data_IF_328592263923
#
_entry.id   IF_328592263923
#
_cell.length_a   1.000
_cell.length_b   1.000
_cell.length_c   1.000
_cell.angle_alpha   90.00
_cell.angle_beta   90.00
_cell.angle_gamma   90.00
#
_symmetry.space_group_name_H-M   'P 1'
#
loop_
_entity.id
_entity.type
_entity.pdbx_description
1 polymer ?
#
# COMPACT_ATOMS: atom_id res chain seq x y z
N UNK A 1 44.31 -6.37 -57.18
CA UNK A 1 45.49 -6.20 -56.08
C UNK A 1 45.21 -4.97 -55.61
N UNK A 2 45.04 -4.84 -54.08
CA UNK A 2 44.96 -4.03 -53.09
C UNK A 2 45.68 -2.41 -53.49
N UNK A 3 45.02 -1.42 -53.15
CA UNK A 3 44.40 -0.63 -52.12
C UNK A 3 45.04 1.23 -52.30
N UNK A 4 44.39 2.02 -51.78
CA UNK A 4 44.32 3.39 -51.18
C UNK A 4 43.36 4.46 -51.13
N UNK A 5 42.53 4.26 -50.22
CA UNK A 5 42.03 5.66 -49.28
C UNK A 5 41.84 6.89 -50.31
N UNK A 6 40.49 7.14 -49.98
CA UNK A 6 39.83 8.54 -49.72
C UNK A 6 39.72 9.02 -48.82
N UNK A 7 39.89 10.67 -49.08
CA UNK A 7 39.59 11.29 -48.25
C UNK A 7 39.08 12.54 -49.14
N UNK A 8 38.15 13.14 -49.06
CA UNK A 8 36.92 14.25 -49.84
C UNK A 8 37.05 15.05 -48.33
N UNK A 9 37.35 16.50 -48.42
CA UNK A 9 37.37 17.93 -47.83
C UNK A 9 36.06 18.27 -48.39
N UNK A 10 35.04 18.60 -47.41
CA UNK A 10 33.56 19.04 -48.42
C UNK A 10 33.86 20.62 -47.54
N UNK A 11 34.24 21.88 -48.80
CA UNK A 11 34.05 23.14 -48.41
C UNK A 11 32.58 23.83 -48.11
N UNK A 12 32.46 24.72 -47.41
CA UNK A 12 31.30 25.28 -46.78
C UNK A 12 30.77 26.22 -47.80
N UNK A 13 29.75 26.53 -48.42
CA UNK A 13 29.27 27.14 -49.07
C UNK A 13 28.57 28.52 -48.46
N UNK A 14 28.93 29.61 -48.25
CA UNK A 14 27.96 30.87 -47.56
C UNK A 14 27.16 31.26 -48.68
N UNK A 15 25.87 31.31 -48.28
CA UNK A 15 24.93 31.67 -49.20
C UNK A 15 24.49 33.51 -48.29
N UNK A 16 24.51 34.56 -48.87
CA UNK A 16 23.91 35.56 -48.15
C UNK A 16 22.69 35.81 -49.10
N UNK A 17 21.63 36.01 -48.30
CA UNK A 17 20.55 36.52 -48.40
C UNK A 17 19.78 37.54 -47.70
N UNK A 18 19.97 38.80 -48.07
CA UNK A 18 19.18 39.79 -47.36
C UNK A 18 17.72 39.90 -46.37
N UNK A 19 18.42 40.56 -44.67
CA UNK A 19 17.67 40.83 -43.43
C UNK A 19 16.83 42.16 -44.11
N UNK A 20 15.52 41.74 -44.11
CA UNK A 20 14.63 43.01 -43.97
C UNK A 20 14.33 43.11 -42.44
N UNK A 21 14.17 44.27 -41.94
CA UNK A 21 13.75 44.59 -40.63
C UNK A 21 12.50 44.49 -40.65
N UNK A 22 11.85 44.09 -39.92
CA UNK A 22 10.55 43.54 -39.50
C UNK A 22 10.31 43.77 -37.85
N UNK A 23 10.48 44.33 -37.33
CA UNK A 23 10.35 44.88 -35.27
C UNK A 23 8.79 43.76 -35.21
N UNK A 24 9.04 42.55 -34.62
CA UNK A 24 7.96 41.59 -34.22
C UNK A 24 8.01 41.75 -32.85
N UNK A 25 7.24 42.56 -32.18
CA UNK A 25 7.20 42.39 -30.72
C UNK A 25 6.69 40.55 -30.33
N UNK A 26 6.74 40.13 -30.05
CA UNK A 26 6.50 38.73 -29.26
C UNK A 26 5.69 38.65 -28.31
N UNK A 27 4.54 39.55 -27.86
CA UNK A 27 3.56 38.99 -27.06
C UNK A 27 3.95 37.92 -26.35
N UNK A 28 4.17 36.89 -24.99
CA UNK A 28 4.04 36.03 -24.42
C UNK A 28 2.80 35.01 -24.56
N UNK A 29 2.83 33.96 -25.39
CA UNK A 29 2.03 33.19 -25.20
C UNK A 29 2.18 32.59 -24.25
N UNK A 30 1.00 32.49 -23.31
CA UNK A 30 0.15 31.62 -22.39
C UNK A 30 0.45 30.25 -22.53
N UNK A 31 1.05 29.45 -21.99
CA UNK A 31 0.75 27.86 -21.73
C UNK A 31 -0.32 27.26 -21.21
N UNK A 32 -0.70 26.25 -21.88
CA UNK A 32 -1.88 25.64 -22.08
C UNK A 32 -2.40 24.84 -20.97
N UNK A 33 -2.67 25.02 -20.19
CA UNK A 33 -2.98 24.45 -18.43
C UNK A 33 -4.27 24.40 -18.32
N UNK A 34 -5.42 24.81 -19.24
CA UNK A 34 -6.60 26.10 -19.26
C UNK A 34 -7.48 24.65 -19.78
N UNK A 35 -6.80 23.92 -20.89
CA UNK A 35 -7.48 23.71 -22.30
C UNK A 35 -7.66 21.57 -21.35
N UNK A 36 -6.64 21.57 -20.44
CA UNK A 36 -6.59 19.71 -19.78
C UNK A 36 -7.57 20.40 -18.66
N UNK A 37 -7.98 21.11 -17.90
CA UNK A 37 -9.17 21.32 -17.12
C UNK A 37 -10.33 21.57 -17.34
N UNK A 38 -10.46 21.69 -18.37
CA UNK A 38 -11.66 21.79 -18.98
C UNK A 38 -12.15 20.26 -19.67
N UNK A 39 -11.60 19.75 -20.14
CA UNK A 39 -11.58 17.99 -20.63
C UNK A 39 -12.13 17.32 -19.90
N UNK A 40 -11.45 17.34 -18.39
CA UNK A 40 -12.30 16.68 -17.05
C UNK A 40 -13.41 16.73 -16.35
N UNK A 41 -14.15 17.60 -17.41
CA UNK A 41 -15.81 17.72 -17.09
C UNK A 41 -17.00 17.28 -17.72
N UNK A 42 -16.06 16.50 -18.82
CA UNK A 42 -17.47 15.26 -19.48
C UNK A 42 -17.22 14.30 -19.53
N UNK A 43 -16.68 13.26 -18.35
CA UNK A 43 -16.59 12.02 -18.30
C UNK A 43 -17.80 11.70 -17.52
N UNK A 44 -18.31 10.48 -17.64
CA UNK A 44 -20.21 10.36 -17.53
C UNK A 44 -20.18 10.28 -15.75
N UNK A 45 -21.21 10.61 -15.07
CA UNK A 45 -21.40 9.85 -13.81
C UNK A 45 -21.25 8.56 -13.39
N UNK A 46 -20.11 8.71 -12.50
CA UNK A 46 -19.62 7.56 -12.15
C UNK A 46 -17.86 7.34 -11.50
N UNK A 47 -17.62 8.24 -10.92
CA UNK A 47 -16.39 8.32 -10.55
C UNK A 47 -16.05 8.73 -8.83
N UNK A 48 -16.24 8.06 -8.17
CA UNK A 48 -16.34 8.29 -6.87
C UNK A 48 -14.37 8.90 -6.81
N UNK A 49 -14.06 9.92 -7.03
CA UNK A 49 -12.50 10.86 -6.54
C UNK A 49 -12.72 11.31 -5.14
N UNK A 50 -11.47 10.60 -4.36
CA UNK A 50 -11.53 11.05 -2.95
C UNK A 50 -10.27 11.82 -3.04
N UNK A 51 -10.79 12.93 -2.55
CA UNK A 51 -9.20 14.05 -2.43
C UNK A 51 -8.51 13.61 -1.21
N UNK A 52 -7.30 14.18 -1.57
CA UNK A 52 -6.21 13.12 -0.36
C UNK A 52 -6.70 14.47 0.96
N UNK A 53 -7.55 14.10 1.88
CA UNK A 53 -7.75 14.87 3.34
C UNK A 53 -6.69 15.43 3.47
N UNK A 54 -6.86 16.07 4.92
CA UNK A 54 -5.72 15.81 5.80
C UNK A 54 -4.91 15.12 6.31
N UNK A 55 -5.05 13.72 5.74
CA UNK A 55 -4.34 12.42 5.94
C UNK A 55 -2.92 12.57 6.41
N UNK A 56 -2.34 12.91 7.51
CA UNK A 56 -1.02 12.93 7.72
C UNK A 56 -0.39 11.33 7.84
N UNK A 57 0.68 10.93 7.22
CA UNK A 57 1.50 9.54 7.20
C UNK A 57 2.81 9.79 8.16
N UNK A 58 2.99 8.68 9.10
CA UNK A 58 4.46 9.42 9.75
C UNK A 58 5.76 9.09 8.84
N UNK A 59 5.88 8.34 7.70
CA UNK A 59 6.65 8.52 7.04
C UNK A 59 6.55 8.91 5.57
N UNK A 60 5.55 9.88 5.63
CA UNK A 60 5.63 10.32 4.02
C UNK A 60 4.55 11.79 4.30
N UNK A 61 4.72 12.95 3.61
CA UNK A 61 4.82 14.38 3.92
C UNK A 61 3.82 14.47 2.51
N UNK A 62 4.47 14.13 1.06
CA UNK A 62 3.73 14.27 -0.01
C UNK A 62 3.34 13.11 -0.71
N UNK A 63 2.33 12.95 -1.96
CA UNK A 63 2.07 12.15 -2.87
C UNK A 63 0.85 13.16 -3.67
N UNK A 64 0.97 11.90 -4.74
CA UNK A 64 0.31 12.53 -6.15
C UNK A 64 -0.84 11.40 -5.94
N UNK A 65 -1.09 9.71 -5.67
CA UNK A 65 -2.65 9.39 -5.93
C UNK A 65 -2.35 8.64 -4.82
N UNK A 66 -3.60 8.60 -4.55
CA UNK A 66 -4.34 7.50 -3.47
C UNK A 66 -4.57 6.33 -4.36
N UNK A 67 -4.78 5.04 -3.14
CA UNK A 67 -5.56 3.81 -3.65
C UNK A 67 -6.39 4.23 -4.43
N UNK A 68 -7.90 4.37 -3.78
CA UNK A 68 -8.92 4.62 -4.13
C UNK A 68 -8.91 4.97 -5.44
N UNK A 69 -7.86 6.46 -5.49
CA UNK A 69 -8.34 7.25 -7.26
C UNK A 69 -7.67 6.33 -8.42
N UNK A 70 -6.78 5.11 -8.16
CA UNK A 70 -6.26 4.37 -9.21
C UNK A 70 -6.75 3.39 -9.07
N UNK A 71 -8.11 2.72 -8.49
CA UNK A 71 -8.84 1.88 -8.72
C UNK A 71 -9.88 1.67 -8.82
N UNK A 72 -10.69 2.54 -9.14
CA UNK A 72 -12.38 2.75 -9.80
C UNK A 72 -13.12 1.68 -9.15
N UNK A 73 -14.15 1.86 -8.25
CA UNK A 73 -14.96 0.69 -8.29
C UNK A 73 -15.52 0.44 -9.10
N UNK A 74 -15.88 -1.29 -9.42
CA UNK A 74 -16.68 -2.03 -10.60
C UNK A 74 -17.84 -1.11 -10.73
N UNK A 75 -18.58 -0.96 -12.23
CA UNK A 75 -19.84 -0.48 -12.66
C UNK A 75 -21.01 -0.96 -11.73
N UNK A 76 -21.60 0.24 -11.23
CA UNK A 76 -22.73 0.25 -10.35
C UNK A 76 -22.52 -0.21 -8.78
N UNK A 77 -21.66 -0.09 -9.04
CA UNK A 77 -20.75 -0.12 -7.30
C UNK A 77 -20.82 1.66 -6.75
N UNK A 78 -20.96 1.79 -5.70
CA UNK A 78 -20.45 3.27 -5.30
C UNK A 78 -19.53 2.71 -3.77
N UNK A 79 -18.58 3.54 -3.49
CA UNK A 79 -17.49 3.61 -2.01
C UNK A 79 -18.56 3.65 -0.87
N UNK A 80 -18.72 2.37 -0.10
CA UNK A 80 -19.45 2.58 1.28
C UNK A 80 -18.94 3.55 1.70
N UNK A 81 -20.00 4.28 2.89
CA UNK A 81 -20.07 5.26 3.81
C UNK A 81 -18.66 5.27 5.07
N UNK A 82 -17.58 5.70 5.21
CA UNK A 82 -16.78 5.83 6.12
C UNK A 82 -16.73 6.81 7.20
N UNK A 83 -16.37 6.84 8.46
CA UNK A 83 -16.62 7.96 9.12
C UNK A 83 -14.97 8.34 9.11
N UNK A 84 -15.11 10.01 8.83
CA UNK A 84 -13.74 10.47 8.41
C UNK A 84 -12.97 10.20 9.55
N UNK A 85 -11.81 10.03 9.18
CA UNK A 85 -10.43 9.73 10.28
C UNK A 85 -10.30 8.72 10.81
N UNK A 86 -11.32 7.78 10.43
CA UNK A 86 -11.45 6.01 10.96
C UNK A 86 -10.47 5.51 10.06
N UNK A 87 -10.37 4.06 10.51
CA UNK A 87 -9.03 3.43 10.07
C UNK A 87 -9.69 2.90 8.54
N UNK A 88 -10.51 2.89 8.27
CA UNK A 88 -11.19 2.24 7.05
C UNK A 88 -11.11 3.58 6.00
N UNK A 89 -10.99 5.16 6.60
CA UNK A 89 -10.70 6.11 5.82
C UNK A 89 -9.42 6.35 5.89
N UNK A 90 -8.56 5.85 6.83
CA UNK A 90 -6.88 6.07 6.13
C UNK A 90 -6.80 5.07 5.25
N UNK A 91 -7.07 3.88 5.22
CA UNK A 91 -6.60 2.73 4.29
C UNK A 91 -6.66 3.01 3.16
N UNK A 92 -8.56 3.17 2.78
CA UNK A 92 -8.58 4.13 1.11
C UNK A 92 -7.68 4.89 0.75
N UNK A 93 -7.12 5.50 1.69
CA UNK A 93 -6.59 7.16 1.04
C UNK A 93 -4.57 6.66 1.16
N UNK A 94 -4.41 5.45 1.39
CA UNK A 94 -3.30 5.06 1.26
C UNK A 94 -2.53 5.71 -0.13
N UNK A 95 -1.47 6.39 -0.23
CA UNK A 95 -0.32 6.60 -0.96
C UNK A 95 0.14 5.29 -2.09
N UNK A 96 -0.21 5.83 -3.44
CA UNK A 96 0.47 4.28 -3.97
C UNK A 96 1.83 5.44 -4.94
N UNK A 97 3.13 4.56 -5.36
CA UNK A 97 4.23 4.81 -5.54
C UNK A 97 4.17 4.85 -7.35
N UNK A 98 4.25 5.46 -8.42
CA UNK A 98 3.90 6.04 -9.57
C UNK A 98 3.49 5.13 -10.10
N UNK A 99 2.65 4.44 -11.49
CA UNK A 99 2.02 3.37 -11.65
C UNK A 99 3.02 3.10 -12.87
N UNK A 100 3.24 1.31 -12.89
CA UNK A 100 4.63 0.76 -13.58
C UNK A 100 5.74 0.38 -12.42
N UNK A 101 5.82 0.99 -11.42
CA UNK A 101 6.68 0.68 -10.16
C UNK A 101 6.74 -0.70 -10.17
N UNK A 102 8.08 -1.35 -10.25
CA UNK A 102 7.51 -2.95 -10.10
C UNK A 102 7.67 -3.02 -8.34
N UNK A 103 6.96 -4.70 -7.94
CA UNK A 103 7.23 -5.05 -6.84
C UNK A 103 8.56 -5.44 -6.10
N UNK A 104 9.23 -5.24 -5.30
CA UNK A 104 10.77 -5.36 -5.25
C UNK A 104 10.23 -5.93 -3.67
N UNK A 105 11.29 -6.46 -3.57
CA UNK A 105 11.64 -7.81 -2.17
C UNK A 105 12.35 -6.55 -1.59
N UNK A 106 13.05 -6.92 0.06
CA UNK A 106 13.72 -6.40 1.17
C UNK A 106 14.98 -6.13 0.40
N UNK A 107 15.57 -6.94 -0.29
CA UNK A 107 17.01 -6.82 -0.90
C UNK A 107 16.98 -6.55 -2.53
N UNK A 108 15.80 -5.59 -2.50
CA UNK A 108 15.97 -4.98 -3.71
C UNK A 108 15.49 -5.59 -5.54
N UNK A 109 15.94 -6.94 -5.30
CA UNK A 109 15.58 -7.63 -6.45
C UNK A 109 13.86 -7.75 -6.63
N UNK A 110 13.29 -7.75 -7.60
CA UNK A 110 11.96 -8.10 -8.48
C UNK A 110 11.47 -9.11 -7.92
N UNK A 111 10.19 -9.10 -7.66
CA UNK A 111 9.52 -9.94 -7.18
C UNK A 111 8.77 -10.92 -8.85
N UNK A 112 9.30 -12.34 -9.04
CA UNK A 112 9.40 -13.20 -10.00
C UNK A 112 7.96 -12.29 -10.83
N UNK A 113 6.84 -12.42 -10.37
CA UNK A 113 5.88 -12.47 -10.80
C UNK A 113 4.67 -10.93 -10.79
N UNK A 114 5.59 -10.06 -11.87
CA UNK A 114 5.37 -8.70 -11.82
C UNK A 114 4.19 -8.91 -12.46
N UNK A 115 3.36 -9.98 -13.33
CA UNK A 115 1.64 -9.71 -13.66
C UNK A 115 0.90 -9.27 -12.71
N UNK A 116 1.23 -9.79 -11.41
CA UNK A 116 0.29 -9.28 -10.40
C UNK A 116 0.33 -7.90 -9.57
N UNK A 117 1.25 -7.09 -10.41
CA UNK A 117 1.31 -5.80 -9.99
C UNK A 117 0.03 -4.84 -10.24
N UNK A 118 -0.74 -4.54 -9.30
CA UNK A 118 -2.12 -3.37 -9.88
C UNK A 118 -1.30 -2.36 -9.00
N UNK A 119 -0.48 -2.27 -8.68
CA UNK A 119 0.02 -0.75 -7.35
C UNK A 119 0.56 -1.52 -6.34
N UNK A 120 1.68 -0.48 -5.79
CA UNK A 120 2.49 -0.54 -4.92
C UNK A 120 2.12 0.51 -3.84
N UNK A 121 2.13 0.29 -2.79
CA UNK A 121 2.19 1.56 -1.88
C UNK A 121 3.46 1.75 -1.44
N UNK A 122 3.59 2.97 -1.39
CA UNK A 122 4.02 4.32 -0.97
C UNK A 122 4.62 4.12 0.52
N UNK A 123 4.52 2.69 0.66
CA UNK A 123 6.04 2.96 2.15
C UNK A 123 7.08 1.93 1.84
N UNK A 124 8.04 2.38 2.62
CA UNK A 124 9.22 1.09 3.18
C UNK A 124 8.72 -0.27 3.17
N UNK A 125 9.80 -0.77 2.94
CA UNK A 125 9.76 -2.45 3.06
C UNK A 125 10.80 -2.56 4.14
N UNK A 126 11.52 -2.01 4.52
CA UNK A 126 12.81 -2.51 5.23
C UNK A 126 14.40 -2.91 4.52
N UNK A 127 15.02 -3.41 4.88
CA UNK A 127 16.72 -3.42 4.71
C UNK A 127 16.28 -4.45 4.74
N UNK A 128 15.68 -5.74 5.75
CA UNK A 128 15.94 -6.76 6.45
C UNK A 128 14.55 -8.01 5.84
N UNK A 129 14.94 -8.74 5.97
CA UNK A 129 13.82 -10.14 5.31
C UNK A 129 12.51 -10.50 6.82
N UNK A 130 12.04 -9.02 7.11
CA UNK A 130 11.48 -9.05 8.09
C UNK A 130 10.22 -7.86 7.52
N UNK A 131 9.00 -7.46 7.99
CA UNK A 131 8.07 -6.92 6.90
C UNK A 131 7.22 -7.88 6.32
N UNK A 132 7.37 -9.16 6.35
CA UNK A 132 6.56 -10.08 5.94
C UNK A 132 4.78 -9.85 5.55
N UNK A 133 4.04 -11.15 5.42
CA UNK A 133 2.74 -10.85 5.43
C UNK A 133 1.94 -10.22 6.55
N UNK A 134 2.26 -10.84 7.55
CA UNK A 134 1.19 -10.62 8.86
C UNK A 134 1.79 -9.19 9.25
N UNK A 135 3.40 -9.05 9.40
CA UNK A 135 3.88 -7.43 9.77
C UNK A 135 3.80 -6.11 8.66
N UNK A 136 2.95 -6.86 7.60
CA UNK A 136 2.65 -5.70 6.52
C UNK A 136 1.36 -5.14 7.29
N UNK A 137 0.77 -6.51 7.70
CA UNK A 137 -0.96 -5.85 8.49
C UNK A 137 -0.71 -5.31 9.78
N UNK A 138 0.00 -5.46 10.56
CA UNK A 138 0.73 -5.10 12.10
C UNK A 138 1.02 -3.65 11.81
N UNK A 139 1.64 -3.30 10.49
CA UNK A 139 2.45 -2.09 10.31
C UNK A 139 1.76 -1.25 9.98
N UNK A 140 0.16 -1.54 9.16
CA UNK A 140 -0.59 -0.24 8.69
C UNK A 140 -1.23 -0.47 9.84
N UNK A 141 -1.96 -0.79 10.85
CA UNK A 141 -2.85 -0.90 11.87
C UNK A 141 -1.64 0.24 12.68
N UNK A 142 -0.40 -0.18 13.43
CA UNK A 142 0.26 0.64 13.54
C UNK A 142 0.21 1.95 13.45
N UNK A 143 0.49 2.11 12.15
CA UNK A 143 1.29 3.65 11.52
C UNK A 143 -0.20 4.64 11.83
N UNK A 144 -1.37 3.88 11.00
CA UNK A 144 -2.94 4.35 11.68
C UNK A 144 -2.65 4.75 12.82
N UNK A 145 -2.96 4.05 14.16
CA UNK A 145 -2.67 4.80 15.66
C UNK A 145 -1.81 5.31 15.45
N UNK A 146 -0.41 5.21 15.34
CA UNK A 146 0.83 6.05 15.60
C UNK A 146 0.31 7.26 15.09
N UNK A 147 -0.59 7.31 13.79
CA UNK A 147 -0.93 8.97 12.94
C UNK A 147 -1.85 9.39 13.51
N UNK A 148 -3.14 8.72 14.76
CA UNK A 148 -4.05 9.41 15.96
C UNK A 148 -3.34 9.65 17.20
N UNK A 149 -1.98 9.44 17.41
CA UNK A 149 -1.13 10.04 18.33
C UNK A 149 -2.03 8.36 19.73
N UNK A 150 -2.77 7.52 19.12
CA UNK A 150 -2.99 6.16 20.23
C UNK A 150 -2.16 5.48 20.56
N UNK A 151 -1.01 6.01 21.28
CA UNK A 151 0.03 5.20 21.30
C UNK A 151 -0.21 3.87 22.37
N UNK A 152 -0.99 4.04 23.48
CA UNK A 152 -1.86 2.80 24.12
C UNK A 152 -2.78 1.33 23.70
N UNK A 153 -2.62 2.03 22.59
CA UNK A 153 -3.83 0.93 21.42
C UNK A 153 -2.68 0.40 20.80
N UNK A 154 -1.49 0.46 20.78
CA UNK A 154 -0.36 -0.04 19.81
C UNK A 154 -0.10 -1.07 20.44
N UNK A 155 -0.42 -2.31 20.70
CA UNK A 155 0.04 -3.62 21.06
C UNK A 155 0.14 -5.04 19.97
N UNK A 156 0.81 -5.64 20.30
CA UNK A 156 0.84 -7.04 19.77
C UNK A 156 1.35 -8.34 20.28
N UNK A 157 0.45 -9.87 20.32
CA UNK A 157 1.04 -10.25 21.03
C UNK A 157 1.94 -11.30 20.30
N UNK A 158 3.21 -11.96 20.72
CA UNK A 158 4.56 -12.29 20.23
C UNK A 158 4.07 -14.11 19.99
N UNK A 159 4.29 -14.96 19.51
CA UNK A 159 3.97 -16.47 19.22
C UNK A 159 3.96 -16.89 20.63
N UNK A 160 4.29 -16.76 21.82
CA UNK A 160 5.07 -17.31 22.77
C UNK A 160 3.59 -16.05 23.56
N UNK A 161 2.60 -15.75 23.60
CA UNK A 161 1.67 -15.20 24.05
C UNK A 161 2.17 -13.83 24.91
N UNK A 162 3.03 -12.92 24.92
CA UNK A 162 3.39 -11.95 25.44
C UNK A 162 2.95 -10.95 24.31
N UNK A 163 2.65 -9.92 25.33
CA UNK A 163 1.83 -8.44 25.14
C UNK A 163 2.90 -7.64 24.63
N UNK A 164 3.72 -7.75 23.50
CA UNK A 164 4.69 -6.07 23.59
C UNK A 164 3.27 -5.22 23.66
N UNK A 165 3.61 -4.14 23.99
CA UNK A 165 3.13 -3.12 24.55
C UNK A 165 4.02 -1.63 23.89
N UNK A 166 3.50 -0.78 23.36
CA UNK A 166 4.42 0.42 22.21
C UNK A 166 4.30 1.70 23.69
N UNK A 167 2.96 1.59 24.48
CA UNK A 167 3.30 2.35 25.79
C UNK A 167 4.24 2.12 26.77
N UNK A 168 4.62 1.21 27.13
CA UNK A 168 5.55 0.77 27.82
C UNK A 168 7.07 0.94 26.57
N UNK A 169 7.14 0.20 26.09
CA UNK A 169 8.39 0.96 24.92
C UNK A 169 8.52 2.71 24.61
N UNK A 170 7.53 3.31 24.73
CA UNK A 170 7.64 4.62 25.10
C UNK A 170 7.90 5.07 26.08
N UNK A 171 7.73 4.49 27.48
CA UNK A 171 8.07 4.52 28.72
C UNK A 171 10.05 4.44 29.02
N UNK A 172 10.90 4.01 27.86
CA UNK A 172 12.35 3.11 28.12
C UNK A 172 12.11 2.09 28.36
N UNK A 173 11.18 0.91 27.99
CA UNK A 173 11.23 -0.68 28.66
C UNK A 173 11.68 -0.98 27.18
N UNK A 174 12.54 -1.85 26.73
CA UNK A 174 12.36 -3.01 25.70
C UNK A 174 12.66 -4.30 26.27
N UNK A 175 12.34 -5.45 25.22
CA UNK A 175 11.62 -5.94 25.07
C UNK A 175 12.82 -7.11 24.94
N UNK A 176 13.53 -8.24 25.92
CA UNK A 176 14.15 -9.32 25.41
C UNK A 176 13.49 -10.61 25.41
N UNK A 177 13.93 -11.56 24.74
CA UNK A 177 13.06 -13.07 24.75
C UNK A 177 14.63 -13.68 24.93
N UNK A 178 14.27 -14.80 25.92
CA UNK A 178 15.38 -15.99 26.03
C UNK A 178 14.22 -17.11 26.16
N UNK A 179 14.45 -18.08 24.99
CA UNK A 179 13.71 -19.14 24.50
C UNK A 179 12.45 -18.57 24.13
N UNK A 180 11.45 -19.52 25.29
CA UNK A 180 9.87 -19.28 24.92
C UNK A 180 9.64 -17.72 25.56
N UNK A 181 10.64 -17.52 26.63
CA UNK A 181 10.32 -16.57 27.40
C UNK A 181 10.38 -14.79 27.05
N UNK A 182 9.79 -14.12 26.95
CA UNK A 182 9.84 -12.71 26.92
C UNK A 182 9.61 -11.51 28.08
N UNK A 183 10.48 -11.01 28.22
CA UNK A 183 10.06 -9.71 29.48
C UNK A 183 10.49 -8.49 28.82
N UNK A 184 10.32 -7.55 30.27
CA UNK A 184 10.65 -5.96 29.73
C UNK A 184 11.53 -6.33 30.81
N UNK A 185 12.67 -5.38 30.40
CA UNK A 185 13.64 -4.59 30.97
C UNK A 185 13.94 -3.49 30.35
N UNK A 186 14.26 -2.36 31.85
CA UNK A 186 14.51 -0.67 31.40
C UNK A 186 16.22 -0.53 30.59
N UNK A 187 15.64 0.01 29.46
CA UNK A 187 17.09 0.81 28.67
C UNK A 187 16.09 1.74 27.99
N UNK A 188 16.17 2.90 28.34
CA UNK A 188 15.69 4.22 27.67
C UNK A 188 16.57 4.56 26.86
N UNK A 189 16.14 5.35 25.98
CA UNK A 189 16.97 6.05 24.65
C UNK A 189 16.18 7.00 24.81
N UNK A 190 16.42 8.36 24.12
CA UNK A 190 16.25 9.80 23.60
C UNK A 190 15.35 9.49 22.80
N UNK A 191 14.92 8.41 21.60
CA UNK A 191 14.73 8.10 20.12
C UNK A 191 13.02 7.21 20.99
N UNK A 192 13.05 7.36 22.26
CA UNK A 192 12.05 6.45 22.51
C UNK A 192 10.47 6.56 22.20
N UNK A 193 10.33 7.90 22.59
CA UNK A 193 9.19 8.60 21.79
C UNK A 193 8.72 9.62 20.62
N UNK A 194 9.88 9.23 19.56
CA UNK A 194 10.59 9.50 18.19
C UNK A 194 9.83 8.61 17.24
N UNK A 195 9.64 8.64 15.94
CA UNK A 195 9.24 7.83 14.81
C UNK A 195 10.19 6.37 14.83
N UNK A 196 11.42 6.95 14.79
CA UNK A 196 12.32 5.91 14.69
C UNK A 196 12.40 4.81 15.80
N UNK A 197 11.99 5.24 16.73
CA UNK A 197 11.67 4.73 18.52
C UNK A 197 11.03 3.24 17.80
N UNK A 198 9.64 4.48 17.36
CA UNK A 198 8.27 3.26 16.81
C UNK A 198 8.60 2.70 15.78
N UNK A 199 9.43 2.32 14.95
CA UNK A 199 10.02 1.33 14.17
C UNK A 199 10.83 0.36 14.69
N UNK A 200 11.81 0.85 15.52
CA UNK A 200 12.44 -0.20 16.30
C UNK A 200 11.83 -1.35 17.27
N UNK A 201 10.47 -0.59 17.68
CA UNK A 201 9.54 -1.38 18.55
C UNK A 201 8.50 -2.18 17.67
N UNK A 202 8.44 -1.73 16.20
CA UNK A 202 7.56 -2.44 15.31
C UNK A 202 8.94 -3.42 14.70
N UNK A 203 9.95 -3.55 14.61
CA UNK A 203 11.16 -4.94 14.12
C UNK A 203 10.93 -5.13 15.00
N UNK A 204 11.24 -4.98 16.44
CA UNK A 204 11.24 -5.99 17.86
C UNK A 204 9.90 -6.93 17.56
N UNK A 205 8.77 -6.49 17.02
CA UNK A 205 7.19 -7.08 17.00
C UNK A 205 7.46 -8.05 15.79
N UNK A 206 7.73 -7.88 14.57
CA UNK A 206 8.26 -8.89 13.46
C UNK A 206 9.35 -9.81 13.76
N UNK A 207 9.69 -9.97 14.79
CA UNK A 207 10.71 -11.21 15.08
C UNK A 207 9.99 -12.10 15.77
N UNK A 208 8.78 -11.74 16.11
CA UNK A 208 8.44 -12.38 17.40
C UNK A 208 6.81 -12.87 17.10
N UNK A 209 5.86 -11.82 16.60
CA UNK A 209 4.64 -12.02 16.15
C UNK A 209 4.72 -12.40 14.55
N UNK A 210 3.52 -13.16 14.16
CA UNK A 210 3.19 -13.66 12.55
C UNK A 210 1.79 -13.82 12.41
N UNK A 211 1.21 -14.38 11.44
CA UNK A 211 0.07 -14.91 11.12
C UNK A 211 -0.20 -15.44 12.38
N UNK A 212 0.29 -16.73 12.83
CA UNK A 212 -0.07 -17.51 14.48
C UNK A 212 -0.73 -16.91 15.42
N UNK A 213 0.02 -15.84 15.96
CA UNK A 213 -0.02 -14.91 16.69
C UNK A 213 -1.42 -13.79 16.74
N UNK A 214 -1.09 -13.25 15.50
CA UNK A 214 -2.28 -12.08 15.00
C UNK A 214 -3.33 -12.94 14.82
N UNK A 215 -3.38 -13.82 14.48
CA UNK A 215 -4.61 -14.94 13.81
C UNK A 215 -5.25 -15.29 15.43
N UNK A 216 -4.85 -15.36 16.42
CA UNK A 216 -5.08 -15.60 18.22
C UNK A 216 -5.27 -14.61 18.75
N UNK A 217 -5.02 -13.23 18.21
CA UNK A 217 -5.37 -12.02 18.69
C UNK A 217 -6.40 -11.33 18.23
N UNK A 218 -7.37 -11.94 16.75
CA UNK A 218 -7.88 -11.11 16.29
C UNK A 218 -9.20 -11.69 16.52
N UNK A 219 -10.20 -10.88 16.25
CA UNK A 219 -11.72 -11.64 16.58
C UNK A 219 -12.81 -12.62 15.52
N UNK A 220 -13.44 -13.12 15.43
CA UNK A 220 -14.15 -13.57 14.49
C UNK A 220 -15.36 -12.57 13.52
N UNK A 221 -15.25 -12.82 11.98
CA UNK A 221 -16.34 -11.02 11.41
C UNK A 221 -16.43 -12.14 10.25
N UNK A 222 -17.92 -11.58 9.84
CA UNK A 222 -19.12 -11.76 8.96
C UNK A 222 -18.82 -11.13 7.39
N UNK A 223 -19.32 -12.16 6.81
CA UNK A 223 -19.10 -11.27 5.75
C UNK A 223 -20.45 -10.25 5.19
N UNK A 224 -20.87 -10.33 6.18
CA UNK A 224 -22.76 -8.99 6.08
C UNK A 224 -21.62 -7.63 6.75
N UNK A 225 -20.99 -7.99 7.89
CA UNK A 225 -20.22 -6.87 8.59
C UNK A 225 -18.73 -6.39 7.87
N UNK A 226 -18.21 -6.93 6.49
CA UNK A 226 -17.00 -6.71 6.45
C UNK A 226 -16.99 -5.08 5.66
N UNK A 227 -15.83 -4.82 6.57
CA UNK A 227 -15.25 -3.64 6.20
C UNK A 227 -13.47 -3.07 6.34
N UNK A 228 -13.08 -2.24 6.01
CA UNK A 228 -11.71 -1.35 5.88
C UNK A 228 -11.25 -2.16 7.22
N UNK A 229 -10.03 -2.43 6.76
CA UNK A 229 -9.13 -3.25 7.93
C UNK A 229 -9.28 -4.30 8.82
N UNK A 230 -10.20 -4.94 8.22
CA UNK A 230 -10.64 -6.46 8.19
C UNK A 230 -9.83 -7.14 7.57
N UNK A 231 -9.28 -8.63 7.86
CA UNK A 231 -8.16 -9.25 7.46
C UNK A 231 -8.80 -10.71 6.87
N UNK A 232 -8.53 -11.16 5.59
CA UNK A 232 -8.52 -12.95 5.52
C UNK A 232 -7.04 -13.58 6.42
N UNK A 233 -7.46 -14.67 7.26
CA UNK A 233 -5.85 -14.93 7.93
C UNK A 233 -5.93 -16.25 7.97
N UNK A 234 -5.09 -17.10 8.11
CA UNK A 234 -4.77 -18.33 7.86
C UNK A 234 -3.26 -18.32 8.51
N UNK A 235 -3.93 -18.53 10.25
CA UNK A 235 -2.85 -18.82 11.23
C UNK A 235 -1.91 -19.82 10.92
N UNK A 236 -0.55 -19.58 11.57
CA UNK A 236 0.55 -21.14 11.55
C UNK A 236 1.08 -20.80 10.31
N UNK A 237 2.20 -22.13 10.52
CA UNK A 237 3.33 -22.18 9.47
C UNK A 237 3.59 -23.05 8.89
N UNK A 238 3.47 -22.85 7.58
CA UNK A 238 2.91 -21.52 6.64
C UNK A 238 1.73 -21.24 7.29
N UNK A 239 1.58 -19.53 7.25
CA UNK A 239 0.18 -18.92 7.58
C UNK A 239 0.55 -17.71 6.18
N UNK A 240 -0.93 -17.35 6.30
CA UNK A 240 -0.10 -16.00 5.09
C UNK A 240 -2.37 -14.86 5.84
N UNK A 241 -1.71 -13.88 5.05
CA UNK A 241 -2.70 -12.51 4.93
C UNK A 241 -3.10 -11.73 4.35
N UNK A 242 -4.16 -11.51 3.97
CA UNK A 242 -4.51 -10.11 3.25
C UNK A 242 -5.72 -9.25 4.20
N UNK A 243 -5.38 -7.80 3.64
CA UNK A 243 -6.01 -7.11 4.04
C UNK A 243 -7.07 -6.34 3.27
N UNK A 244 -8.28 -6.06 3.83
CA UNK A 244 -9.22 -5.03 3.38
C UNK A 244 -8.94 -3.77 3.13
N UNK A 245 -8.46 -3.02 2.27
CA UNK A 245 -8.26 -1.93 1.63
C UNK A 245 -9.77 -0.78 2.03
N UNK A 246 -10.44 -1.44 1.01
CA UNK A 246 -11.52 -0.45 0.59
C UNK A 246 -13.10 -1.48 0.29
N UNK A 247 -13.99 -0.61 0.92
CA UNK A 247 -15.33 -1.52 0.33
C UNK A 247 -16.29 -1.19 -0.66
N UNK A 248 -16.67 -1.06 -1.67
CA UNK A 248 -18.13 -0.59 -2.34
C UNK A 248 -19.19 -1.56 -2.66
N UNK A 249 -20.33 -1.06 -2.69
CA UNK A 249 -21.64 -1.67 -2.49
C UNK A 249 -22.34 -1.82 -3.66
N UNK A 250 -23.18 -2.52 -4.49
CA UNK A 250 -24.08 -2.05 -5.39
C UNK A 250 -25.78 -1.74 -4.88
N UNK A 251 -26.68 -1.44 -5.77
CA UNK A 251 -27.86 -1.02 -5.54
C UNK A 251 -28.44 -2.34 -4.70
N UNK A 252 -28.18 -3.14 -4.84
CA UNK A 252 -28.82 -5.31 -4.27
C UNK A 252 -28.48 -5.15 -3.56
N UNK A 253 -27.07 -4.70 -2.62
CA UNK A 253 -26.71 -4.68 -1.64
C UNK A 253 -25.31 -6.00 -1.40
N UNK A 254 -24.87 -6.03 -2.69
CA UNK A 254 -23.94 -6.99 -3.26
C UNK A 254 -22.23 -6.33 -2.62
N UNK A 255 -21.31 -6.28 -2.06
CA UNK A 255 -20.19 -5.80 -1.59
C UNK A 255 -19.32 -6.72 -2.48
N UNK A 256 -17.88 -5.34 -2.42
CA UNK A 256 -16.95 -5.49 -3.63
C UNK A 256 -15.90 -4.80 -2.46
N UNK A 257 -14.32 -5.75 -2.36
CA UNK A 257 -13.37 -4.98 -1.62
C UNK A 257 -12.63 -5.13 -2.50
N UNK A 258 -11.75 -4.41 -2.16
CA UNK A 258 -10.22 -3.66 -2.58
C UNK A 258 -9.26 -4.70 -1.70
N UNK A 259 -8.56 -5.39 -1.71
CA UNK A 259 -7.30 -6.08 -0.57
C UNK A 259 -5.67 -6.07 -1.30
N UNK A 260 -4.90 -5.58 -0.31
CA UNK A 260 -3.47 -5.74 0.02
C UNK A 260 -3.04 -6.79 0.63
N UNK A 261 -1.75 -6.77 0.02
CA UNK A 261 -1.02 -7.67 0.93
C UNK A 261 0.94 -7.47 0.85
N UNK A 262 1.87 -8.38 1.64
CA UNK A 262 2.97 -8.56 1.38
C UNK A 262 2.96 -9.60 1.72
N UNK A 263 4.51 -10.61 1.43
CA UNK A 263 4.33 -11.64 1.67
C UNK A 263 5.89 -12.32 1.91
N UNK A 264 5.80 -13.66 1.88
CA UNK A 264 7.47 -14.40 1.87
C UNK A 264 8.29 -14.78 0.76
N UNK A 265 9.65 -13.93 0.53
CA UNK A 265 10.15 -13.18 1.56
C UNK A 265 9.15 -11.87 1.14
N UNK A 266 9.94 -11.12 2.37
CA UNK A 266 9.69 -9.50 2.42
C UNK A 266 9.72 -8.64 1.38
N UNK A 267 8.03 -7.92 0.82
CA UNK A 267 8.51 -7.26 -0.57
C UNK A 267 7.66 -6.10 0.21
N UNK A 268 7.39 -5.23 -1.46
CA UNK A 268 6.41 -4.34 -1.30
C UNK A 268 5.14 -4.53 -0.74
N UNK A 269 4.55 -3.56 0.02
CA UNK A 269 2.78 -3.75 0.38
C UNK A 269 2.32 -3.65 -1.53
N UNK A 270 1.30 -4.44 -1.64
CA UNK A 270 1.19 -4.04 -2.82
C UNK A 270 -0.80 -4.65 -2.73
N UNK A 271 -1.20 -3.95 -3.68
CA UNK A 271 -2.73 -4.55 -4.36
C UNK A 271 -2.50 -5.86 -5.03
N UNK A 272 -3.60 -6.82 -4.42
CA UNK A 272 -3.81 -8.04 -4.80
C UNK A 272 -4.73 -7.83 -6.33
N UNK A 273 -4.63 -8.86 -6.90
CA UNK A 273 -4.57 -9.25 -8.41
C UNK A 273 -5.60 -10.26 -8.75
N UNK A 274 -6.65 -10.59 -9.11
CA UNK A 274 -7.29 -11.64 -9.30
C UNK A 274 -6.49 -12.54 -10.42
N UNK A 275 -6.53 -13.80 -10.23
CA UNK A 275 -6.01 -14.58 -10.79
C UNK A 275 -6.93 -14.45 -12.65
N UNK A 276 -5.93 -14.13 -13.33
CA UNK A 276 -6.47 -14.60 -14.59
C UNK A 276 -7.43 -14.00 -15.16
N UNK A 277 -7.58 -12.13 -15.24
CA UNK A 277 -8.48 -11.44 -15.53
C UNK A 277 -7.49 -10.27 -15.92
N UNK A 278 -8.09 -10.18 -17.73
CA UNK A 278 -7.61 -8.33 -18.38
C UNK A 278 -9.05 -7.89 -17.65
N UNK A 279 -8.10 -6.27 -17.35
CA UNK A 279 -9.58 -5.58 -16.51
C UNK A 279 -9.45 -5.15 -15.74
N UNK A 280 -10.64 -4.96 -14.54
CA UNK A 280 -11.08 -4.59 -13.40
C UNK A 280 -10.57 -5.62 -11.91
N UNK A 281 -9.53 -6.60 -12.42
CA UNK A 281 -9.48 -7.59 -11.43
C UNK A 281 -8.76 -7.59 -10.44
N UNK A 282 -9.35 -6.18 -9.65
CA UNK A 282 -9.03 -6.11 -8.35
C UNK A 282 -9.79 -5.92 -7.31
N UNK A 283 -10.62 -6.09 -7.47
CA UNK A 283 -12.35 -5.95 -6.63
C UNK A 283 -12.81 -7.11 -6.43
N UNK A 284 -12.88 -7.72 -5.48
CA UNK A 284 -13.19 -8.98 -4.98
C UNK A 284 -14.96 -8.81 -4.62
N UNK A 285 -15.14 -9.37 -5.16
CA UNK A 285 -16.97 -9.79 -5.01
C UNK A 285 -16.91 -10.63 -3.18
N UNK A 286 -17.91 -10.02 -2.46
CA UNK A 286 -18.29 -11.02 -1.11
C UNK A 286 -18.52 -11.98 -1.51
N UNK A 287 -19.99 -12.01 -2.43
CA UNK A 287 -20.74 -13.34 -3.13
C UNK A 287 -19.80 -14.21 -3.29
N UNK A 288 -18.68 -13.90 -3.84
CA UNK A 288 -17.18 -15.13 -4.25
C UNK A 288 -16.86 -15.65 -3.66
N UNK A 289 -16.66 -14.90 -2.43
CA UNK A 289 -16.07 -15.26 -1.27
C UNK A 289 -17.10 -16.49 -0.35
N UNK A 290 -18.15 -16.16 -0.38
CA UNK A 290 -19.11 -17.09 0.49
C UNK A 290 -19.81 -18.08 -0.58
N UNK A 291 -19.55 -18.24 -1.51
CA UNK A 291 -19.84 -19.29 -2.35
C UNK A 291 -18.85 -20.20 -3.22
N UNK A 292 -17.92 -20.00 -3.03
CA UNK A 292 -16.71 -20.21 -3.42
C UNK A 292 -14.74 -20.33 -2.98
N UNK A 293 -15.22 -18.98 -2.18
CA UNK A 293 -13.81 -18.40 -1.82
C UNK A 293 -12.90 -17.56 -2.99
N UNK A 294 -11.87 -16.73 -1.87
CA UNK A 294 -11.22 -16.09 -3.03
C UNK A 294 -9.97 -16.98 -3.42
N UNK A 295 -9.37 -17.41 -4.42
CA UNK A 295 -8.39 -17.24 -4.70
C UNK A 295 -7.18 -16.19 -5.20
N UNK A 296 -6.43 -16.52 -4.74
CA UNK A 296 -5.18 -15.61 -5.30
C UNK A 296 -3.94 -16.16 -5.64
N UNK A 297 -3.20 -15.81 -6.28
CA UNK A 297 -2.16 -16.60 -6.73
C UNK A 297 -0.75 -17.74 -5.95
N UNK A 298 -1.06 -17.02 -4.30
CA UNK A 298 -0.67 -17.32 -3.20
C UNK A 298 -0.82 -18.39 -2.34
N UNK A 299 -2.59 -17.89 -1.78
CA UNK A 299 -3.74 -18.86 -0.83
C UNK A 299 -4.79 -18.40 -1.42
N UNK A 300 -6.04 -19.58 -1.04
CA UNK A 300 -6.95 -19.81 -1.01
C UNK A 300 -8.16 -19.22 0.05
N UNK A 301 -9.06 -18.43 0.02
CA UNK A 301 -9.81 -17.64 1.45
C UNK A 301 -10.96 -18.31 1.09
N UNK A 302 -11.71 -18.53 2.37
CA UNK A 302 -12.82 -19.11 2.98
C UNK A 302 -13.72 -17.87 3.71
N UNK A 303 -14.76 -17.63 3.70
CA UNK A 303 -15.29 -16.30 4.76
C UNK A 303 -15.11 -17.23 6.29
N UNK A 304 -14.67 -18.19 6.62
CA UNK A 304 -14.28 -18.71 7.88
C UNK A 304 -12.51 -18.31 8.13
N UNK A 305 -11.96 -17.22 7.55
CA UNK A 305 -10.65 -16.80 7.84
C UNK A 305 -10.74 -15.40 8.20
N UNK A 306 -12.83 -14.89 8.28
CA UNK A 306 -12.19 -13.49 7.83
C UNK A 306 -12.09 -12.96 9.21
N UNK A 307 -11.96 -11.96 9.96
CA UNK A 307 -11.44 -11.47 11.18
C UNK A 307 -11.35 -9.87 10.77
N UNK A 308 -11.27 -9.52 12.57
CA UNK A 308 -11.12 -8.04 12.66
C UNK A 308 -10.47 -8.17 13.69
N UNK A 309 -10.20 -6.12 13.79
CA UNK A 309 -9.47 -6.02 15.39
C UNK A 309 -10.51 -5.63 16.90
#
# INVERSE_FOLDING_TARGET
MNMIRFKILIAVLFFFAVGIHFSYTYEVQDSPSQSLIKKAKTVGKGINFVRPGNIKYAWKHSYNELLINRHPVPKGFQLTHVVKGSFEHWLRCLPLKPKGTPIKLFNGKKKMLQALNAGVLDIDIGETDLQQCADAVIRLRSEYLYSQNKFADIHFNYTSGFKAEYSKWRQGFKIGVKGNHAYYYKKSLNTDKTYQGFRKYLWNVFNYAGTYSLNKELKKQTTTNIKGGDVLIIGGFPGHVVMVAAVSENTSGEKAVLLIQSYMPAQNIHIVKKQLTRGEGVWFKVSDLEKKGWKTWEFDYTKEHLKTW
#
